data_IF_265946060794
#
_entry.id   IF_265946060794
#
_cell.length_a   1.000
_cell.length_b   1.000
_cell.length_c   1.000
_cell.angle_alpha   90.00
_cell.angle_beta   90.00
_cell.angle_gamma   90.00
#
_symmetry.space_group_name_H-M   'P 1'
#
loop_
_entity.id
_entity.type
_entity.pdbx_description
1 polymer ?
#
# COMPACT_ATOMS: atom_id res chain seq x y z
N UNK A 1 -32.38 6.00 -4.69
CA UNK A 1 -31.41 7.30 -4.61
C UNK A 1 -30.35 6.43 -4.03
N UNK A 2 -28.90 6.44 -4.24
CA UNK A 2 -28.06 5.68 -4.19
C UNK A 2 -27.34 6.60 -2.92
N UNK A 3 -27.16 6.40 -2.25
CA UNK A 3 -26.34 6.76 -1.11
C UNK A 3 -24.78 6.63 -0.55
N UNK A 4 -24.24 7.38 -0.10
CA UNK A 4 -22.68 7.77 0.29
C UNK A 4 -22.84 7.81 1.91
N UNK A 5 -21.38 6.96 1.90
CA UNK A 5 -21.10 7.34 3.68
C UNK A 5 -20.03 8.52 3.81
N UNK A 6 -20.23 9.90 4.09
CA UNK A 6 -19.08 10.44 5.02
C UNK A 6 -19.13 10.95 6.06
N UNK A 7 -17.96 11.45 6.66
CA UNK A 7 -17.58 12.06 7.77
C UNK A 7 -17.28 13.43 8.02
N UNK A 8 -18.54 13.85 8.95
CA UNK A 8 -18.86 15.15 9.16
C UNK A 8 -18.09 15.40 10.35
N UNK A 9 -16.90 16.24 10.76
CA UNK A 9 -16.24 16.22 12.17
C UNK A 9 -16.10 14.83 12.94
N UNK A 10 -15.99 14.04 11.98
CA UNK A 10 -15.18 12.60 12.74
C UNK A 10 -16.53 12.06 12.61
N UNK A 11 -18.14 12.48 12.63
CA UNK A 11 -19.39 11.82 12.83
C UNK A 11 -20.08 11.03 11.19
N UNK A 12 -19.61 9.59 11.65
CA UNK A 12 -20.61 9.17 9.57
C UNK A 12 -21.90 9.77 9.78
N UNK A 13 -22.29 10.26 8.61
CA UNK A 13 -23.69 10.17 7.90
C UNK A 13 -23.78 10.05 6.59
N UNK A 14 -25.26 9.74 6.20
CA UNK A 14 -25.23 8.72 5.04
C UNK A 14 -26.15 10.12 4.17
N UNK A 15 -25.00 10.35 3.10
CA UNK A 15 -25.88 11.51 2.25
C UNK A 15 -26.23 10.65 0.62
N UNK A 16 -27.03 11.60 0.14
CA UNK A 16 -27.60 11.52 -0.94
C UNK A 16 -26.43 11.40 -2.08
N UNK A 17 -26.46 10.81 -2.97
CA UNK A 17 -25.31 10.89 -4.17
C UNK A 17 -25.75 11.93 -4.94
N UNK A 18 -24.93 13.13 -5.64
CA UNK A 18 -25.31 14.13 -6.21
C UNK A 18 -25.98 15.41 -5.15
N UNK A 19 -26.43 15.19 -3.92
CA UNK A 19 -26.48 16.09 -3.02
C UNK A 19 -25.59 17.29 -2.85
N UNK A 20 -26.03 18.18 -2.68
CA UNK A 20 -25.05 19.97 -2.08
C UNK A 20 -24.75 19.25 -0.84
N UNK A 21 -23.76 20.21 -0.12
CA UNK A 21 -23.23 19.96 1.18
C UNK A 21 -24.31 20.83 2.06
N UNK A 22 -24.58 21.85 1.26
CA UNK A 22 -25.85 23.26 1.99
C UNK A 22 -27.27 21.86 1.42
N UNK A 23 -27.62 21.37 1.06
CA UNK A 23 -29.07 20.62 1.43
C UNK A 23 -28.42 19.24 2.24
N UNK A 24 -27.43 19.05 2.38
CA UNK A 24 -27.17 17.49 3.14
C UNK A 24 -27.26 18.34 4.77
N UNK A 25 -26.46 19.64 4.98
CA UNK A 25 -26.77 19.96 6.48
C UNK A 25 -27.96 20.75 6.54
N UNK A 26 -28.72 20.96 5.79
CA UNK A 26 -30.40 21.26 5.83
C UNK A 26 -30.91 20.57 6.50
N UNK A 27 -30.81 19.48 5.70
CA UNK A 27 -31.47 17.80 6.26
C UNK A 27 -30.99 17.42 7.64
N UNK A 28 -29.75 17.44 8.04
CA UNK A 28 -29.01 17.00 9.09
C UNK A 28 -29.51 17.74 10.53
N UNK A 29 -30.30 19.07 10.33
CA UNK A 29 -30.14 20.01 11.15
C UNK A 29 -29.12 21.23 11.32
N UNK A 30 -28.14 21.04 10.97
CA UNK A 30 -26.74 21.83 11.04
C UNK A 30 -26.88 23.12 10.22
N UNK A 31 -26.80 23.96 11.50
CA UNK A 31 -26.14 25.45 10.60
C UNK A 31 -25.25 25.42 10.35
N UNK A 32 -24.55 25.56 9.16
CA UNK A 32 -22.66 26.52 8.85
C UNK A 32 -22.96 27.67 9.28
N UNK A 33 -22.58 29.13 9.68
CA UNK A 33 -22.49 30.41 9.25
C UNK A 33 -21.73 30.19 8.00
N UNK A 34 -22.72 31.55 7.58
CA UNK A 34 -22.28 32.32 6.21
C UNK A 34 -21.25 32.50 6.23
N UNK A 35 -20.08 32.11 5.29
CA UNK A 35 -18.32 32.52 5.44
C UNK A 35 -18.01 31.75 6.15
N UNK A 36 -18.36 30.25 6.06
CA UNK A 36 -17.53 29.29 7.30
C UNK A 36 -16.53 28.98 6.21
N UNK A 37 -15.66 28.47 6.40
CA UNK A 37 -14.77 27.84 5.21
C UNK A 37 -14.71 26.05 5.82
N UNK A 38 -15.20 25.23 4.74
CA UNK A 38 -15.48 23.79 4.92
C UNK A 38 -13.93 23.13 4.43
N UNK A 39 -13.34 22.54 4.92
CA UNK A 39 -12.76 21.40 4.70
C UNK A 39 -12.77 20.00 3.74
N UNK A 40 -12.59 19.56 2.36
CA UNK A 40 -13.57 18.56 2.16
C UNK A 40 -12.12 17.79 2.06
N UNK A 41 -11.69 16.64 2.78
CA UNK A 41 -10.47 15.48 2.40
C UNK A 41 -11.20 14.07 1.63
N UNK A 42 -10.60 13.86 0.93
CA UNK A 42 -10.91 12.70 -0.13
C UNK A 42 -9.89 11.94 0.23
N UNK A 43 -10.30 10.75 0.18
CA UNK A 43 -8.65 9.67 0.82
C UNK A 43 -8.22 9.11 -0.76
N UNK A 44 -7.07 9.82 -0.57
CA UNK A 44 -6.66 9.13 -1.21
C UNK A 44 -6.62 7.50 -1.93
N UNK A 45 -6.41 6.88 -2.95
CA UNK A 45 -6.49 5.45 -2.95
C UNK A 45 -5.29 5.22 -2.86
N UNK A 46 -4.73 4.00 -2.06
CA UNK A 46 -3.36 3.46 -1.97
C UNK A 46 -2.55 3.39 -3.05
N UNK A 47 -2.76 3.51 -4.49
CA UNK A 47 -2.35 3.62 -5.80
C UNK A 47 -1.76 5.00 -5.65
N UNK A 48 -2.29 6.12 -5.06
CA UNK A 48 -1.83 7.58 -5.40
C UNK A 48 -0.93 7.79 -4.05
N UNK A 49 -0.57 7.16 -3.20
CA UNK A 49 -0.07 7.28 -2.01
C UNK A 49 1.36 6.96 -2.38
N UNK A 50 2.15 8.26 -2.06
CA UNK A 50 3.77 7.99 -2.51
C UNK A 50 4.55 7.54 -1.49
N UNK A 51 3.89 6.46 -0.75
CA UNK A 51 4.46 5.80 0.15
C UNK A 51 5.75 4.83 -0.25
N UNK A 52 6.64 5.01 0.58
CA UNK A 52 7.70 3.54 0.45
C UNK A 52 7.59 2.41 1.33
N UNK A 53 6.67 2.25 1.78
CA UNK A 53 6.01 1.03 2.81
C UNK A 53 4.86 0.53 2.31
N UNK A 54 4.78 -0.76 1.92
CA UNK A 54 3.51 -1.67 1.60
C UNK A 54 3.28 -2.94 2.55
N UNK A 55 2.24 -2.65 3.12
CA UNK A 55 1.60 -3.71 3.77
C UNK A 55 1.17 -5.46 3.03
N UNK A 56 2.02 -6.35 3.47
CA UNK A 56 1.82 -7.40 2.93
C UNK A 56 0.59 -8.62 3.60
N UNK A 57 -0.40 -8.83 3.20
CA UNK A 57 -1.34 -9.48 3.82
C UNK A 57 -1.02 -11.29 3.07
N UNK A 58 -0.96 -12.26 4.11
CA UNK A 58 -0.73 -13.77 3.83
C UNK A 58 -1.76 -14.27 4.20
N UNK A 59 -1.38 -15.54 4.40
CA UNK A 59 -2.62 -16.29 4.89
C UNK A 59 -1.70 -17.02 6.32
N UNK A 60 -0.93 -16.17 7.08
CA UNK A 60 0.37 -16.23 8.25
C UNK A 60 -0.33 -15.00 9.10
N UNK A 61 -0.99 -14.22 8.49
CA UNK A 61 -1.38 -12.63 8.75
C UNK A 61 -0.40 -11.69 7.95
N UNK A 62 -0.26 -10.34 8.69
CA UNK A 62 0.05 -9.36 7.83
C UNK A 62 1.17 -8.72 8.24
N UNK A 63 2.76 -8.67 7.57
CA UNK A 63 3.87 -8.01 7.93
C UNK A 63 3.58 -6.68 6.68
N UNK A 64 5.14 -5.65 7.24
CA UNK A 64 4.99 -4.47 5.88
C UNK A 64 6.59 -4.86 5.61
N UNK A 65 6.91 -3.96 4.55
CA UNK A 65 8.18 -3.95 3.90
C UNK A 65 8.32 -2.60 3.81
N UNK A 66 9.42 -1.98 3.83
CA UNK A 66 9.53 -0.80 3.27
C UNK A 66 10.73 -0.93 1.98
N UNK A 67 10.67 -0.39 1.27
CA UNK A 67 11.50 -0.73 -0.40
C UNK A 67 12.22 0.55 -0.46
N UNK A 68 13.46 0.46 -1.14
CA UNK A 68 14.19 1.52 -1.51
C UNK A 68 13.99 2.61 -2.38
N UNK A 69 14.45 3.74 -1.81
CA UNK A 69 13.74 5.19 -2.82
C UNK A 69 14.20 4.62 -4.51
N UNK A 70 15.11 4.40 -4.65
CA UNK A 70 15.75 4.54 -6.20
C UNK A 70 15.16 3.19 -7.03
N UNK A 71 13.81 2.26 -6.07
CA UNK A 71 13.84 0.93 -6.37
C UNK A 71 12.04 1.47 -6.65
N UNK A 72 11.60 2.24 -6.01
CA UNK A 72 10.34 2.33 -6.13
C UNK A 72 9.69 2.61 -6.71
N UNK A 73 10.05 3.05 -8.12
CA UNK A 73 9.20 3.64 -9.17
C UNK A 73 8.70 2.33 -10.12
N UNK A 74 9.84 1.78 -10.46
CA UNK A 74 9.92 0.15 -10.65
C UNK A 74 9.04 -1.16 -9.76
N UNK A 75 8.88 -0.79 -8.37
CA UNK A 75 8.43 -1.66 -7.81
C UNK A 75 6.78 -1.44 -7.86
N UNK A 76 6.63 -0.43 -7.96
CA UNK A 76 5.29 0.20 -8.21
C UNK A 76 4.25 -0.20 -9.12
N UNK A 77 5.04 -0.58 -10.47
CA UNK A 77 4.39 -1.08 -11.29
C UNK A 77 4.50 -2.63 -11.41
N UNK A 78 4.94 -3.15 -10.47
CA UNK A 78 5.12 -4.94 -10.47
C UNK A 78 4.42 -5.43 -8.99
N UNK A 79 4.60 -4.61 -8.32
CA UNK A 79 4.12 -5.30 -6.75
C UNK A 79 2.39 -6.12 -6.77
N UNK A 80 2.10 -5.50 -7.11
CA UNK A 80 -0.05 -6.13 -7.71
C UNK A 80 0.55 -7.61 -8.21
N UNK A 81 1.54 -7.83 -9.51
CA UNK A 81 1.91 -9.05 -9.81
C UNK A 81 1.93 -10.46 -8.34
N UNK A 82 2.41 -9.39 -7.53
CA UNK A 82 2.58 -10.75 -6.56
C UNK A 82 1.61 -10.96 -5.56
N UNK A 83 0.77 -10.91 -6.19
CA UNK A 83 -0.64 -10.87 -5.46
C UNK A 83 -1.38 -12.01 -5.64
N UNK A 84 -1.95 -13.45 -4.49
CA UNK A 84 -2.54 -14.23 -5.01
C UNK A 84 -1.25 -15.46 -5.02
N UNK A 85 0.12 -14.82 -5.30
CA UNK A 85 0.95 -16.04 -5.26
C UNK A 85 1.27 -16.60 -4.00
N UNK A 86 1.82 -18.14 -4.10
CA UNK A 86 2.07 -19.13 -2.90
C UNK A 86 3.36 -18.93 -2.91
N UNK A 87 4.25 -18.79 -1.82
CA UNK A 87 5.59 -19.53 -1.08
C UNK A 87 5.81 -21.25 -2.14
N UNK A 88 6.46 -20.88 -2.96
CA UNK A 88 7.37 -21.60 -3.89
C UNK A 88 8.78 -22.54 -3.13
N UNK A 89 9.32 -21.62 -2.02
CA UNK A 89 9.97 -22.37 -1.24
C UNK A 89 9.48 -21.86 0.27
N UNK A 90 10.28 -22.71 1.43
CA UNK A 90 10.79 -22.04 2.82
C UNK A 90 12.31 -22.82 2.85
N UNK A 91 13.17 -22.29 3.53
CA UNK A 91 14.04 -22.50 4.49
C UNK A 91 14.37 -21.73 5.68
N UNK A 92 15.32 -22.25 6.55
CA UNK A 92 15.91 -21.52 7.80
C UNK A 92 16.64 -20.16 6.97
N UNK A 93 16.90 -20.03 5.97
CA UNK A 93 17.70 -19.11 5.60
C UNK A 93 16.94 -17.80 4.98
N UNK A 94 15.46 -18.32 4.39
CA UNK A 94 14.71 -17.36 3.27
C UNK A 94 13.32 -17.94 3.07
N UNK A 95 12.39 -17.80 3.04
CA UNK A 95 11.31 -18.02 2.30
C UNK A 95 10.42 -17.20 0.60
N UNK A 96 10.55 -17.92 -0.41
CA UNK A 96 10.00 -17.02 -1.53
C UNK A 96 8.69 -17.46 -1.89
N UNK A 97 8.11 -16.33 -2.41
CA UNK A 97 6.59 -16.26 -3.40
C UNK A 97 6.86 -15.93 -4.54
N UNK A 98 6.15 -16.42 -5.38
CA UNK A 98 6.00 -16.45 -6.94
C UNK A 98 5.32 -17.98 -7.39
N UNK A 99 5.89 -17.91 -8.56
CA UNK A 99 5.91 -17.26 -9.96
C UNK A 99 5.53 -16.09 -10.39
N UNK A 100 5.93 -15.22 -11.04
CA UNK A 100 5.26 -14.41 -11.92
C UNK A 100 6.00 -14.05 -13.12
N UNK A 101 5.59 -13.13 -14.29
CA UNK A 101 6.29 -12.68 -15.20
C UNK A 101 6.70 -11.10 -15.09
N UNK A 102 7.61 -10.99 -15.19
CA UNK A 102 8.46 -9.43 -15.26
C UNK A 102 9.93 -9.66 -16.42
N UNK A 103 9.60 -9.25 -17.59
CA UNK A 103 9.77 -9.44 -18.85
C UNK A 103 10.94 -8.14 -19.07
N UNK A 104 10.68 -7.24 -18.06
CA UNK A 104 10.99 -5.80 -18.06
C UNK A 104 12.65 -6.19 -17.18
N UNK A 105 12.54 -7.22 -16.53
CA UNK A 105 14.00 -6.83 -15.58
C UNK A 105 14.70 -8.27 -16.29
N UNK A 106 16.26 -8.25 -15.87
CA UNK A 106 17.39 -8.42 -15.91
C UNK A 106 18.28 -9.32 -15.48
N UNK A 107 18.25 -11.15 -15.34
CA UNK A 107 18.90 -11.99 -14.57
C UNK A 107 20.26 -11.18 -14.72
N UNK A 108 20.57 -11.25 -12.90
CA UNK A 108 22.03 -11.72 -12.91
C UNK A 108 22.64 -12.71 -12.60
N UNK A 109 23.96 -13.05 -12.52
CA UNK A 109 24.36 -14.17 -12.52
C UNK A 109 25.53 -14.04 -10.92
N UNK A 110 25.52 -12.66 -10.43
CA UNK A 110 26.26 -12.57 -9.46
C UNK A 110 25.57 -13.23 -8.00
N UNK A 111 26.69 -12.89 -7.23
CA UNK A 111 26.02 -13.64 -5.69
C UNK A 111 25.32 -12.31 -4.84
N UNK A 112 24.34 -12.64 -4.44
CA UNK A 112 23.83 -11.40 -3.58
C UNK A 112 24.03 -11.61 -2.40
N UNK A 113 24.27 -10.70 -1.59
CA UNK A 113 24.78 -10.11 -0.08
C UNK A 113 23.12 -9.86 0.65
N UNK A 114 22.22 -11.14 1.17
CA UNK A 114 21.29 -10.48 1.81
C UNK A 114 21.10 -10.64 3.44
N UNK A 115 21.55 -9.48 3.81
CA UNK A 115 21.38 -9.06 5.49
C UNK A 115 19.66 -9.76 5.65
N UNK A 116 19.71 -10.30 7.05
CA UNK A 116 19.06 -10.30 7.99
C UNK A 116 17.49 -9.83 7.55
N UNK A 117 16.05 -9.65 7.69
CA UNK A 117 14.76 -9.55 6.35
C UNK A 117 14.86 -8.25 5.60
N UNK A 118 15.86 -8.31 5.03
CA UNK A 118 15.90 -8.25 3.42
C UNK A 118 15.02 -8.74 2.32
N UNK A 119 14.23 -7.82 1.46
CA UNK A 119 13.57 -8.13 0.41
C UNK A 119 14.20 -8.25 -0.69
N UNK A 120 14.55 -8.93 -1.89
CA UNK A 120 14.77 -9.05 -3.02
C UNK A 120 13.85 -9.75 -3.99
N UNK A 121 14.19 -9.78 -5.44
CA UNK A 121 13.46 -10.39 -6.25
C UNK A 121 14.49 -11.30 -6.88
N UNK A 122 13.90 -12.66 -6.73
CA UNK A 122 14.85 -13.91 -7.59
C UNK A 122 14.03 -14.22 -9.11
N UNK A 123 14.96 -14.30 -10.23
CA UNK A 123 14.66 -14.33 -11.42
C UNK A 123 15.21 -16.28 -11.49
N UNK A 124 14.54 -16.85 -10.77
CA UNK A 124 14.87 -18.50 -11.01
C UNK A 124 14.51 -18.77 -11.73
N UNK A 125 16.17 -19.53 -12.16
CA UNK A 125 16.64 -20.13 -13.69
C UNK A 125 16.82 -19.12 -14.16
N UNK A 126 17.27 -17.99 -13.87
CA UNK A 126 17.55 -16.95 -15.07
C UNK A 126 16.90 -16.65 -16.05
N UNK A 127 15.11 -16.98 -15.36
CA UNK A 127 14.13 -16.61 -16.00
C UNK A 127 13.56 -15.01 -16.06
N UNK A 128 13.43 -14.26 -16.22
CA UNK A 128 12.16 -12.97 -16.43
C UNK A 128 10.87 -13.47 -16.31
N UNK A 129 10.44 -15.03 -16.45
CA UNK A 129 9.40 -15.41 -16.29
C UNK A 129 9.14 -16.28 -15.40
N UNK A 130 9.99 -16.08 -14.39
CA UNK A 130 10.07 -17.34 -12.97
C UNK A 130 10.35 -16.26 -11.89
N UNK A 131 9.64 -15.02 -11.94
CA UNK A 131 10.46 -13.86 -10.63
C UNK A 131 9.51 -15.04 -9.34
N UNK A 132 10.51 -14.25 -8.68
CA UNK A 132 9.33 -14.68 -7.09
C UNK A 132 10.40 -13.32 -5.45
N UNK A 133 9.57 -12.89 -4.92
CA UNK A 133 10.09 -12.55 -3.80
C UNK A 133 10.11 -12.58 -3.02
N UNK A 134 11.89 -12.78 -2.47
CA UNK A 134 12.47 -13.15 -1.41
C UNK A 134 13.03 -12.93 -0.07
N UNK A 135 11.79 -13.13 0.96
CA UNK A 135 12.25 -12.67 1.91
C UNK A 135 13.48 -13.29 2.96
N UNK A 136 14.64 -12.48 3.25
CA UNK A 136 15.59 -13.54 4.48
C UNK A 136 15.31 -12.90 5.72
N UNK A 137 14.95 -14.66 6.33
CA UNK A 137 15.04 -14.85 7.42
C UNK A 137 16.19 -15.32 8.18
N UNK A 138 17.58 -14.74 7.64
CA UNK A 138 18.67 -15.07 8.14
C UNK A 138 19.64 -14.06 7.42
N UNK A 139 21.10 -13.37 7.75
CA UNK A 139 22.02 -13.20 6.80
C UNK A 139 22.51 -14.29 5.82
N UNK A 140 22.91 -13.87 5.01
CA UNK A 140 23.31 -15.03 3.78
C UNK A 140 23.59 -14.54 2.87
N UNK A 141 24.43 -15.35 1.64
CA UNK A 141 25.27 -15.15 0.59
C UNK A 141 24.26 -16.38 -0.31
N UNK A 142 23.88 -15.92 -1.70
CA UNK A 142 23.19 -16.88 -2.87
C UNK A 142 22.94 -16.27 -4.13
N UNK A 143 23.43 -17.13 -4.98
CA UNK A 143 23.15 -16.61 -6.48
C UNK A 143 21.18 -16.80 -6.84
N UNK A 144 20.47 -15.80 -6.89
CA UNK A 144 19.28 -15.51 -6.88
C UNK A 144 18.68 -15.41 -8.12
N UNK A 145 19.50 -15.18 -9.19
CA UNK A 145 19.24 -14.59 -10.50
C UNK A 145 18.47 -13.02 -10.62
N UNK A 146 18.76 -12.39 -9.26
CA UNK A 146 18.31 -11.01 -9.08
C UNK A 146 18.94 -9.98 -10.18
N UNK A 147 17.55 -9.46 -10.28
CA UNK A 147 17.32 -8.27 -11.37
C UNK A 147 18.32 -7.02 -11.20
N UNK A 148 19.10 -6.78 -12.29
CA UNK A 148 20.37 -6.08 -12.32
C UNK A 148 19.24 -4.64 -11.86
N UNK A 149 18.50 -4.41 -12.45
CA UNK A 149 17.44 -3.24 -11.98
C UNK A 149 16.58 -3.04 -10.45
N UNK A 150 17.32 -4.04 -9.65
CA UNK A 150 16.97 -3.97 -8.12
C UNK A 150 17.39 -5.37 -7.88
N UNK A 151 18.73 -5.09 -7.10
CA UNK A 151 19.37 -6.24 -6.47
C UNK A 151 18.58 -6.66 -5.27
N UNK A 152 18.58 -5.41 -4.46
CA UNK A 152 17.65 -5.23 -3.19
C UNK A 152 16.72 -4.64 -3.44
N UNK A 153 15.49 -5.38 -3.15
CA UNK A 153 14.16 -4.34 -2.95
C UNK A 153 14.34 -3.55 -1.67
N UNK A 154 14.40 -4.12 -0.66
CA UNK A 154 14.33 -3.59 0.68
C UNK A 154 14.23 -4.24 2.23
N UNK A 155 13.31 -3.98 3.03
CA UNK A 155 13.29 -5.22 4.18
C UNK A 155 12.17 -4.82 4.66
N UNK A 156 12.00 -6.12 5.70
CA UNK A 156 10.90 -6.33 6.70
C UNK A 156 10.65 -4.99 7.89
N UNK A 157 10.01 -4.21 7.59
CA UNK A 157 9.85 -3.36 9.15
C UNK A 157 9.18 -3.59 9.99
N UNK A 158 7.78 -4.42 9.83
CA UNK A 158 6.71 -5.20 10.68
C UNK A 158 6.90 -6.22 10.81
N UNK A 159 6.18 -6.99 11.51
CA UNK A 159 5.28 -8.64 11.15
C UNK A 159 6.24 -9.60 10.88
N UNK A 160 7.89 -9.46 11.61
CA UNK A 160 9.17 -10.34 11.08
C UNK A 160 8.70 -11.63 11.76
N UNK A 161 7.98 -11.92 12.81
CA UNK A 161 7.68 -13.07 13.01
C UNK A 161 6.64 -14.26 12.07
N UNK A 162 5.95 -12.84 10.99
CA UNK A 162 4.80 -13.86 10.38
C UNK A 162 5.94 -13.83 9.46
N UNK A 163 6.98 -13.27 8.70
CA UNK A 163 7.70 -13.97 7.92
C UNK A 163 8.50 -15.17 8.57
N UNK A 164 8.74 -15.10 9.41
CA UNK A 164 9.82 -16.31 9.57
C UNK A 164 8.81 -18.07 10.01
N UNK A 165 8.06 -17.51 9.90
CA UNK A 165 6.46 -18.50 9.88
C UNK A 165 6.14 -19.17 8.77
N UNK A 166 6.77 -17.87 7.53
CA UNK A 166 5.95 -18.63 5.67
C UNK A 166 6.70 -19.53 5.86
N UNK A 167 5.98 -20.82 4.83
CA UNK A 167 5.89 -21.94 4.69
C UNK A 167 5.69 -22.06 3.22
N UNK A 168 5.94 -23.15 2.97
CA UNK A 168 5.39 -23.53 1.43
C UNK A 168 4.73 -23.57 0.99
N UNK A 169 3.61 -23.25 0.26
CA UNK A 169 1.89 -23.32 0.22
C UNK A 169 1.15 -22.48 0.72
N UNK A 170 2.07 -21.69 1.53
CA UNK A 170 1.55 -20.27 2.35
C UNK A 170 1.03 -19.15 1.02
N UNK A 171 0.40 -18.47 1.12
CA UNK A 171 -0.41 -17.60 -0.05
C UNK A 171 0.11 -16.09 0.33
N UNK A 172 0.62 -14.90 -0.40
CA UNK A 172 0.71 -13.73 -0.18
C UNK A 172 -0.54 -13.27 -0.90
N UNK A 173 -1.24 -12.85 0.02
CA UNK A 173 -2.95 -12.82 -0.90
C UNK A 173 -3.32 -11.58 -1.01
N UNK A 174 -2.09 -9.98 -0.99
CA UNK A 174 -2.37 -9.09 -1.21
C UNK A 174 -1.36 -8.11 -0.65
N UNK A 175 -0.85 -7.56 -1.57
CA UNK A 175 0.04 -6.46 -1.33
C UNK A 175 -0.10 -4.79 -1.50
N UNK A 176 0.08 -3.98 -0.21
CA UNK A 176 -0.46 -2.74 -0.92
C UNK A 176 0.27 -1.41 -0.34
N UNK A 177 0.45 0.06 -0.90
CA UNK A 177 0.65 1.13 -0.41
C UNK A 177 -0.17 1.55 1.11
N UNK A 178 1.11 1.46 1.65
CA UNK A 178 0.59 2.15 3.38
C UNK A 178 1.28 3.26 3.21
N UNK A 179 -0.02 4.54 4.18
CA UNK A 179 0.89 5.98 4.10
C UNK A 179 1.43 5.91 5.36
N UNK A 180 2.55 6.86 5.27
CA UNK A 180 3.77 7.00 6.25
C UNK A 180 2.73 8.03 7.66
N UNK A 181 1.93 8.88 6.90
CA UNK A 181 1.40 9.61 7.89
C UNK A 181 -0.39 9.69 7.41
N UNK A 182 -1.36 9.73 7.98
CA UNK A 182 -2.78 9.80 7.72
C UNK A 182 -3.13 10.90 6.95
N UNK A 183 -2.76 11.97 7.37
CA UNK A 183 -2.55 13.45 6.23
C UNK A 183 -2.01 12.90 4.63
N UNK A 184 -1.10 11.87 4.60
CA UNK A 184 -0.94 11.59 2.93
C UNK A 184 -1.94 11.09 1.82
N UNK A 185 -2.71 10.58 2.66
CA UNK A 185 -3.83 10.16 2.56
C UNK A 185 -5.01 10.76 2.61
N UNK A 186 -4.61 11.81 2.58
CA UNK A 186 -5.87 12.54 2.46
C UNK A 186 -5.66 13.51 1.32
N UNK A 187 -6.46 14.21 -0.11
CA UNK A 187 -6.74 15.18 -0.78
C UNK A 187 -7.14 16.13 0.13
N UNK A 188 -6.79 17.03 0.58
CA UNK A 188 -7.34 18.39 1.39
C UNK A 188 -7.74 19.72 0.56
N UNK A 189 -9.15 20.10 0.30
CA UNK A 189 -9.61 21.12 -0.56
C UNK A 189 -10.66 22.15 0.20
N UNK A 190 -10.06 23.77 1.06
CA UNK A 190 -11.62 24.40 0.89
C UNK A 190 -12.85 24.25 -0.18
N UNK A 191 -13.86 24.12 0.12
CA UNK A 191 -15.15 24.26 -0.42
C UNK A 191 -15.98 25.15 0.56
N UNK A 192 -17.21 24.74 -0.39
CA UNK A 192 -18.32 25.78 0.64
C UNK A 192 -19.63 24.80 0.02
N UNK A 193 -20.89 25.04 0.71
CA UNK A 193 -22.12 24.13 0.32
C UNK A 193 -22.72 24.37 -0.27
N UNK A 194 -22.17 24.35 -1.65
CA UNK A 194 -22.32 24.25 -2.83
C UNK A 194 -21.53 23.05 -3.70
N UNK A 195 -20.69 22.59 -3.04
CA UNK A 195 -19.69 21.08 -2.90
C UNK A 195 -20.92 20.07 -3.60
N UNK A 196 -20.72 19.29 -4.78
CA UNK A 196 -21.52 18.06 -4.80
C UNK A 196 -21.19 16.68 -3.89
N UNK A 197 -21.76 16.13 -3.15
CA UNK A 197 -21.18 14.77 -2.57
C UNK A 197 -21.19 13.74 -4.12
N UNK A 198 -20.65 13.41 -4.90
CA UNK A 198 -20.29 11.99 -5.57
C UNK A 198 -19.70 11.02 -4.89
N UNK A 199 -18.88 11.06 -4.02
CA UNK A 199 -17.92 10.17 -3.57
C UNK A 199 -18.11 10.15 -1.83
N UNK A 200 -16.90 8.64 -1.40
CA UNK A 200 -17.05 9.50 0.08
C UNK A 200 -15.96 10.51 0.01
N UNK A 201 -16.27 10.94 1.57
CA UNK A 201 -15.16 12.50 1.93
C UNK A 201 -15.30 12.45 3.47
N UNK A 202 -14.57 13.69 3.87
CA UNK A 202 -14.59 13.90 5.14
C UNK A 202 -14.75 15.77 4.95
N UNK A 203 -15.65 15.80 5.77
CA UNK A 203 -15.83 17.38 5.79
C UNK A 203 -16.34 17.90 6.97
N UNK A 204 -14.93 18.92 6.74
CA UNK A 204 -14.20 19.50 8.09
C UNK A 204 -14.98 21.00 8.19
N UNK A 205 -15.73 21.06 8.98
CA UNK A 205 -16.82 22.28 9.28
C UNK A 205 -16.05 23.34 10.07
N UNK A 206 -14.94 22.97 11.07
CA UNK A 206 -14.12 23.37 12.02
C UNK A 206 -12.56 23.27 12.16
N UNK A 207 -11.57 23.73 11.76
CA UNK A 207 -10.54 23.95 11.99
C UNK A 207 -9.69 24.35 12.82
N UNK A 208 -9.39 23.84 13.56
CA UNK A 208 -8.80 24.10 15.15
C UNK A 208 -7.22 24.36 14.38
N UNK A 209 -6.76 25.60 14.49
CA UNK A 209 -5.29 25.27 14.22
C UNK A 209 -4.38 25.86 15.22
N UNK A 210 -3.88 25.18 15.80
CA UNK A 210 -2.56 25.36 16.41
C UNK A 210 -1.61 26.37 16.19
N UNK A 211 -1.24 27.73 16.68
CA UNK A 211 -0.71 28.68 16.41
C UNK A 211 0.54 28.40 17.39
#
# INVERSE_FOLDING_TARGET
METVKILVDGVEVEACRGESLGELFKRIGRSIHDGGVLAVAKPKPPEELESRRFVVESSRGNFAIEVEPQILPLWRKLYKRFSGVKVKWSTHLSAAAGAVSTPELTPSHETLRLPVWSVAVSLAGFSSENAHLVFSKKSHDAVYGHPVEMPVLGRVVAGRHVVASLDVGDVIERIEPMPERLEEAKDVRKCDLSYIIEEPVEIYTEVKVEL
#
